data_IF_434766956323
#
_entry.id   IF_434766956323
#
_cell.length_a   1.000
_cell.length_b   1.000
_cell.length_c   1.000
_cell.angle_alpha   90.00
_cell.angle_beta   90.00
_cell.angle_gamma   90.00
#
_symmetry.space_group_name_H-M   'P 1'
#
loop_
_entity.id
_entity.type
_entity.pdbx_description
1 polymer ?
#
# COMPACT_ATOMS: atom_id res chain seq x y z
N UNK A 1 -18.95 48.98 -32.41
CA UNK A 1 -18.66 50.19 -31.60
C UNK A 1 -17.97 49.82 -30.27
N UNK A 2 -16.59 49.40 -30.55
CA UNK A 2 -15.45 49.78 -29.65
C UNK A 2 -15.91 50.32 -28.29
N UNK A 3 -15.02 49.40 -27.38
CA UNK A 3 -13.49 50.22 -27.00
C UNK A 3 -13.15 48.89 -26.12
N UNK A 4 -11.24 48.63 -26.92
CA UNK A 4 -10.36 48.29 -25.80
C UNK A 4 -10.20 49.16 -24.84
N UNK A 5 -9.30 48.10 -23.87
CA UNK A 5 -8.81 48.82 -22.87
C UNK A 5 -7.24 47.82 -22.41
N UNK A 6 -6.08 48.23 -23.42
CA UNK A 6 -5.08 47.95 -22.71
C UNK A 6 -4.60 48.31 -21.01
N UNK A 7 -3.94 47.69 -20.57
CA UNK A 7 -3.33 48.25 -19.09
C UNK A 7 -2.06 47.41 -19.14
N UNK A 8 -1.32 48.14 -19.46
CA UNK A 8 0.03 47.98 -19.34
C UNK A 8 0.43 48.10 -18.22
N UNK A 9 0.77 47.60 -17.12
CA UNK A 9 2.18 48.10 -15.61
C UNK A 9 2.90 47.23 -15.68
N UNK A 10 4.09 47.65 -16.19
CA UNK A 10 5.62 47.56 -15.80
C UNK A 10 6.24 46.87 -14.58
N UNK A 11 7.30 46.60 -14.89
CA UNK A 11 8.73 46.31 -14.11
C UNK A 11 8.77 46.71 -13.08
N UNK A 12 8.95 45.79 -12.04
CA UNK A 12 10.07 46.11 -11.19
C UNK A 12 10.82 45.43 -10.78
N UNK A 13 12.52 45.37 -11.04
CA UNK A 13 13.27 44.58 -10.26
C UNK A 13 13.78 45.12 -9.17
N UNK A 14 13.82 44.52 -8.34
CA UNK A 14 15.27 44.31 -6.98
C UNK A 14 15.17 43.26 -6.66
N UNK A 15 16.52 43.14 -7.02
CA UNK A 15 17.15 42.28 -6.73
C UNK A 15 17.82 42.40 -4.69
N UNK A 16 17.92 41.11 -4.21
CA UNK A 16 19.23 41.28 -2.65
C UNK A 16 19.25 39.79 -2.93
N UNK A 17 20.70 39.42 -3.09
CA UNK A 17 21.77 38.82 -2.53
C UNK A 17 21.03 37.57 -1.51
N UNK A 18 21.54 36.54 -2.06
CA UNK A 18 21.82 35.40 -1.33
C UNK A 18 23.41 35.37 -0.92
N UNK A 19 23.08 35.57 0.41
CA UNK A 19 24.39 35.18 1.27
C UNK A 19 24.41 33.27 1.48
N UNK A 20 25.61 32.98 0.64
CA UNK A 20 25.98 31.43 0.80
C UNK A 20 26.88 31.52 2.07
N UNK A 21 26.29 30.63 2.81
CA UNK A 21 26.81 30.48 4.24
C UNK A 21 27.51 29.06 3.94
N UNK A 22 28.80 29.37 3.46
CA UNK A 22 29.94 27.81 3.69
C UNK A 22 29.86 27.86 5.19
N UNK A 23 29.35 26.88 5.83
CA UNK A 23 30.27 26.03 7.15
C UNK A 23 31.57 25.11 6.48
N UNK A 24 32.73 25.79 7.34
CA UNK A 24 33.64 24.99 6.67
C UNK A 24 33.82 23.51 8.05
N UNK A 25 34.45 22.63 7.11
CA UNK A 25 34.93 21.49 7.46
C UNK A 25 36.17 21.44 8.78
N UNK A 26 36.16 21.76 9.81
CA UNK A 26 37.14 21.13 10.42
C UNK A 26 37.56 20.22 10.67
N UNK A 27 38.62 19.21 9.83
CA UNK A 27 39.56 18.18 9.93
C UNK A 27 40.64 18.18 11.22
N UNK A 28 39.75 17.41 12.48
CA UNK A 28 40.45 17.29 13.45
C UNK A 28 41.03 16.19 13.48
N UNK A 29 42.49 15.61 13.15
CA UNK A 29 43.37 14.37 13.33
C UNK A 29 43.57 14.91 14.70
N UNK A 30 43.24 13.47 15.12
CA UNK A 30 43.74 13.27 16.79
C UNK A 30 44.11 11.67 17.18
N UNK A 31 45.29 11.58 16.70
CA UNK A 31 45.42 10.16 17.58
C UNK A 31 44.94 8.59 18.16
N UNK A 32 45.37 8.03 17.17
CA UNK A 32 45.60 6.40 17.57
C UNK A 32 45.54 5.93 18.88
N UNK A 33 44.47 5.45 19.51
CA UNK A 33 44.43 4.72 20.37
C UNK A 33 44.15 3.13 19.95
N UNK A 34 45.07 2.08 20.13
CA UNK A 34 44.73 0.93 19.51
C UNK A 34 44.31 0.28 21.02
N UNK A 35 43.04 -0.11 20.91
CA UNK A 35 42.59 -0.89 22.34
C UNK A 35 41.09 -0.36 22.58
N UNK A 36 40.14 -0.62 21.72
CA UNK A 36 38.54 -1.26 21.44
C UNK A 36 38.16 -2.03 20.99
N UNK A 37 38.33 -3.15 21.47
CA UNK A 37 37.75 -4.29 20.67
C UNK A 37 36.77 -4.21 20.28
N UNK A 38 35.89 -4.13 19.15
CA UNK A 38 34.67 -4.10 18.72
C UNK A 38 33.92 -4.97 19.43
N UNK A 39 33.05 -4.66 20.55
CA UNK A 39 31.53 -5.61 20.78
C UNK A 39 31.16 -5.80 19.77
N UNK A 40 31.14 -7.00 18.92
CA UNK A 40 31.06 -8.14 18.01
C UNK A 40 29.47 -7.99 18.77
N UNK A 41 28.67 -7.34 18.67
CA UNK A 41 27.04 -7.56 18.80
C UNK A 41 27.01 -9.45 18.98
N UNK A 42 26.60 -9.62 19.87
CA UNK A 42 26.46 -10.99 20.55
C UNK A 42 25.78 -11.93 20.18
N UNK A 43 25.09 -11.39 18.66
CA UNK A 43 23.97 -12.49 18.28
C UNK A 43 24.81 -13.71 17.37
N UNK A 44 25.89 -14.13 17.46
CA UNK A 44 26.59 -14.98 17.21
C UNK A 44 26.67 -16.09 18.32
N UNK A 45 26.51 -16.15 19.46
CA UNK A 45 26.40 -17.21 20.75
C UNK A 45 25.35 -17.88 20.94
N UNK A 46 23.86 -16.94 20.69
CA UNK A 46 22.82 -17.37 20.70
C UNK A 46 22.38 -18.49 19.91
N UNK A 47 23.30 -18.67 19.30
CA UNK A 47 22.28 -20.04 18.13
C UNK A 47 21.93 -21.14 18.81
N UNK A 48 20.98 -21.10 18.84
CA UNK A 48 19.90 -22.49 19.49
C UNK A 48 20.13 -23.51 18.07
N UNK A 49 21.00 -24.58 18.46
CA UNK A 49 21.41 -25.81 17.54
C UNK A 49 20.03 -26.04 18.13
N UNK A 50 19.62 -26.24 16.67
CA UNK A 50 17.86 -26.81 16.86
C UNK A 50 18.16 -28.50 15.87
N UNK A 51 19.60 -28.66 15.57
CA UNK A 51 19.65 -30.21 14.91
C UNK A 51 19.24 -30.97 15.92
N UNK A 52 18.82 -32.13 15.28
CA UNK A 52 18.69 -33.51 16.61
C UNK A 52 19.92 -33.92 16.75
N UNK A 53 19.85 -34.48 17.98
CA UNK A 53 20.82 -35.32 18.36
C UNK A 53 21.36 -36.20 17.54
N UNK A 54 22.64 -36.01 17.79
CA UNK A 54 23.68 -37.26 17.09
C UNK A 54 23.13 -38.78 16.95
N UNK A 55 22.52 -39.22 18.26
CA UNK A 55 22.14 -40.21 18.91
C UNK A 55 20.97 -40.57 18.08
N UNK A 56 19.97 -39.58 17.71
CA UNK A 56 18.39 -39.59 17.67
C UNK A 56 17.38 -40.61 16.69
N UNK A 57 19.13 -40.77 15.76
CA UNK A 57 18.53 -41.77 14.75
C UNK A 57 18.41 -43.15 15.18
N UNK A 58 19.66 -43.43 16.23
CA UNK A 58 19.35 -44.96 16.69
C UNK A 58 18.46 -44.85 17.37
N UNK A 59 17.88 -44.19 18.45
CA UNK A 59 16.73 -44.33 19.60
C UNK A 59 15.40 -44.05 19.04
N UNK A 60 15.17 -43.26 17.94
CA UNK A 60 13.94 -43.56 17.07
C UNK A 60 13.85 -43.98 15.52
N UNK A 61 14.20 -44.95 15.28
CA UNK A 61 14.59 -45.79 14.56
C UNK A 61 13.20 -45.81 12.90
N UNK A 62 11.99 -45.36 13.37
CA UNK A 62 10.44 -45.31 13.05
C UNK A 62 10.43 -43.76 12.30
N UNK A 63 11.52 -42.80 12.73
CA UNK A 63 10.68 -41.20 12.74
C UNK A 63 10.84 -41.04 11.59
N UNK A 64 11.31 -41.98 10.40
CA UNK A 64 11.52 -41.62 8.80
C UNK A 64 10.72 -42.51 8.37
N UNK A 65 9.95 -43.39 8.77
CA UNK A 65 9.02 -44.77 8.38
C UNK A 65 7.53 -43.81 8.47
N UNK A 66 7.64 -43.10 10.21
CA UNK A 66 6.22 -42.60 10.18
C UNK A 66 6.05 -41.42 9.02
N UNK A 67 6.94 -40.94 9.00
CA UNK A 67 6.23 -39.84 7.67
C UNK A 67 6.24 -40.31 6.14
N UNK A 68 6.66 -41.94 5.71
CA UNK A 68 5.92 -42.30 4.81
C UNK A 68 4.91 -43.44 4.64
N UNK A 69 4.23 -43.64 6.06
CA UNK A 69 3.39 -44.01 6.28
C UNK A 69 1.79 -43.19 6.42
N UNK A 70 2.55 -42.05 6.14
CA UNK A 70 1.12 -41.04 6.32
C UNK A 70 0.48 -41.50 4.52
N UNK A 71 -0.17 -41.75 4.15
CA UNK A 71 -1.56 -41.96 3.10
C UNK A 71 -1.50 -40.56 3.20
N UNK A 72 -1.63 -40.28 1.65
CA UNK A 72 -1.68 -38.88 1.28
C UNK A 72 -3.32 -38.50 1.28
N UNK A 73 -3.79 -38.46 2.66
CA UNK A 73 -4.93 -38.08 2.81
C UNK A 73 -5.21 -37.28 1.85
N UNK A 74 -6.78 -37.56 1.26
CA UNK A 74 -6.94 -36.69 -0.24
C UNK A 74 -6.78 -35.06 0.38
N UNK A 75 -6.35 -34.23 -0.19
CA UNK A 75 -6.55 -32.81 0.65
C UNK A 75 -7.78 -32.73 0.87
N UNK A 76 -8.10 -31.90 1.99
CA UNK A 76 -9.47 -31.89 2.77
C UNK A 76 -10.12 -30.62 1.85
N UNK A 77 -11.43 -31.22 1.30
CA UNK A 77 -12.20 -30.20 0.72
C UNK A 77 -12.34 -28.88 1.34
N UNK A 78 -11.27 -28.19 0.64
CA UNK A 78 -11.57 -27.04 0.93
C UNK A 78 -12.46 -25.79 0.98
N UNK A 79 -13.24 -26.00 -0.39
CA UNK A 79 -14.30 -25.59 -1.32
C UNK A 79 -15.74 -24.84 -0.12
N UNK A 80 -14.92 -25.22 1.28
CA UNK A 80 -16.10 -24.70 2.09
C UNK A 80 -15.63 -23.57 3.32
N UNK A 81 -14.16 -23.78 2.90
CA UNK A 81 -13.57 -22.84 4.16
C UNK A 81 -13.64 -21.25 3.26
N UNK A 82 -14.29 -20.93 4.45
CA UNK A 82 -14.19 -19.01 3.65
C UNK A 82 -12.99 -18.41 4.17
N UNK A 83 -12.24 -18.05 3.25
CA UNK A 83 -10.79 -17.26 3.40
C UNK A 83 -10.87 -16.50 4.26
N UNK A 84 -10.06 -17.05 5.63
CA UNK A 84 -10.24 -15.80 6.53
C UNK A 84 -9.18 -14.67 6.41
N UNK A 85 -10.44 -13.50 5.71
CA UNK A 85 -9.73 -12.16 5.65
C UNK A 85 -9.29 -11.44 6.78
N UNK A 86 -7.88 -11.57 7.29
CA UNK A 86 -7.45 -11.01 8.35
C UNK A 86 -7.71 -9.07 8.43
N UNK A 87 -8.67 -8.50 8.94
CA UNK A 87 -9.32 -7.58 9.29
C UNK A 87 -7.70 -6.41 9.35
N UNK A 88 -7.23 -5.65 8.89
CA UNK A 88 -6.51 -4.63 8.81
C UNK A 88 -6.10 -3.54 7.95
N UNK A 89 -7.05 -2.45 9.14
CA UNK A 89 -7.45 -0.76 8.77
C UNK A 89 -5.87 -0.15 7.89
N UNK A 90 -4.83 -0.22 8.63
CA UNK A 90 -3.86 0.54 8.08
C UNK A 90 -3.24 0.06 7.05
N UNK A 91 -2.89 -1.30 6.83
CA UNK A 91 -2.93 -1.90 5.52
C UNK A 91 -3.39 -1.43 4.33
N UNK A 92 -5.11 -1.51 4.52
CA UNK A 92 -5.96 -0.83 3.69
C UNK A 92 -5.51 0.36 3.58
N UNK A 93 -5.70 1.31 4.34
CA UNK A 93 -5.19 2.89 4.23
C UNK A 93 -3.92 3.24 2.80
N UNK A 94 -3.08 1.98 3.40
CA UNK A 94 -1.57 2.04 2.81
C UNK A 94 -1.75 1.50 1.54
N UNK A 95 -2.71 0.71 1.19
CA UNK A 95 -3.08 0.08 -0.24
C UNK A 95 -4.00 1.43 -1.18
N UNK A 96 -5.22 1.98 -0.27
CA UNK A 96 -5.85 3.22 -0.70
C UNK A 96 -4.52 4.63 -1.07
N UNK A 97 -3.48 4.82 -0.40
CA UNK A 97 -2.50 5.81 -0.40
C UNK A 97 -1.30 5.35 -1.92
N UNK A 98 -0.70 4.49 -2.00
CA UNK A 98 -0.39 3.48 -3.57
C UNK A 98 -1.52 3.37 -4.45
N UNK A 99 -2.55 3.25 -4.43
CA UNK A 99 -3.56 3.25 -5.25
C UNK A 99 -3.59 4.57 -5.80
N UNK A 100 -4.21 5.66 -5.38
CA UNK A 100 -3.93 6.89 -5.48
C UNK A 100 -2.36 7.78 -6.31
N UNK A 101 -1.53 7.23 -5.59
CA UNK A 101 0.12 7.45 -6.68
C UNK A 101 -0.39 6.38 -8.37
N UNK A 102 -0.47 5.72 -8.34
CA UNK A 102 -0.99 4.73 -10.11
C UNK A 102 -1.91 5.75 -10.45
N UNK A 103 -3.31 6.02 -9.44
CA UNK A 103 -4.10 6.92 -10.46
C UNK A 103 -3.36 8.10 -11.22
N UNK A 104 -2.77 9.06 -10.03
CA UNK A 104 -2.29 10.50 -10.62
C UNK A 104 -1.84 10.33 -11.45
N UNK A 105 -0.79 8.99 -12.07
CA UNK A 105 0.13 8.52 -13.15
C UNK A 105 -1.05 8.16 -14.59
N UNK A 106 -1.89 8.35 -13.85
CA UNK A 106 -2.79 7.27 -15.12
C UNK A 106 -2.94 5.61 -15.55
N UNK A 107 -2.67 5.29 -14.35
CA UNK A 107 -1.77 3.74 -14.43
C UNK A 107 -3.05 3.20 -14.15
N UNK A 108 -4.32 3.37 -14.27
CA UNK A 108 -5.93 2.70 -13.66
C UNK A 108 -5.86 1.41 -13.20
N UNK A 109 -5.15 0.54 -14.24
CA UNK A 109 -5.18 -1.30 -13.57
C UNK A 109 -4.63 -1.09 -12.52
N UNK A 110 -3.00 -0.59 -12.18
CA UNK A 110 -2.47 -0.98 -10.90
C UNK A 110 -3.10 -0.04 -9.70
N UNK A 111 -3.66 0.86 -10.25
CA UNK A 111 -4.62 1.53 -9.19
C UNK A 111 -5.67 1.00 -8.78
N UNK A 112 -6.45 0.63 -9.89
CA UNK A 112 -7.83 -0.83 -9.59
C UNK A 112 -7.40 -2.18 -8.87
N UNK A 113 -6.45 -2.60 -9.02
CA UNK A 113 -5.86 -3.81 -7.93
C UNK A 113 -5.64 -3.24 -6.67
N UNK A 114 -5.00 -2.08 -6.32
CA UNK A 114 -4.55 -1.58 -5.27
C UNK A 114 -6.04 -1.32 -4.50
N UNK A 115 -6.33 -0.46 -4.96
CA UNK A 115 -8.20 -0.27 -4.15
C UNK A 115 -8.74 -1.47 -4.10
N UNK A 116 -8.74 -2.36 -4.65
CA UNK A 116 -9.19 -3.91 -4.27
C UNK A 116 -8.35 -4.49 -3.14
N UNK A 117 -7.43 -4.36 -3.04
CA UNK A 117 -6.79 -5.28 -2.28
C UNK A 117 -6.72 -4.25 -0.81
N UNK A 118 -7.31 -3.07 -0.56
CA UNK A 118 -7.59 -2.36 0.28
C UNK A 118 -8.70 -3.10 0.90
N UNK A 119 -10.06 -3.02 0.13
CA UNK A 119 -11.18 -3.18 0.20
C UNK A 119 -10.98 -4.99 0.82
N UNK A 120 -9.97 -5.88 0.67
CA UNK A 120 -9.64 -7.22 1.00
C UNK A 120 -9.47 -7.32 2.36
N UNK A 121 -8.42 -6.00 2.90
CA UNK A 121 -8.12 -5.77 4.29
C UNK A 121 -9.22 -5.13 5.12
N UNK A 122 -10.30 -4.58 4.73
CA UNK A 122 -11.35 -3.71 5.45
C UNK A 122 -12.68 -3.62 4.08
N UNK A 123 -12.71 -4.70 4.22
CA UNK A 123 -14.41 -4.26 3.05
C UNK A 123 -15.52 -3.63 2.93
N UNK A 124 -15.64 -2.78 4.46
CA UNK A 124 -16.36 -1.53 4.37
C UNK A 124 -15.64 -0.25 4.35
N UNK A 125 -14.58 -0.06 3.57
CA UNK A 125 -13.91 1.25 3.56
C UNK A 125 -14.31 1.93 2.49
N UNK A 126 -14.80 3.40 2.89
CA UNK A 126 -15.75 4.06 2.14
C UNK A 126 -15.01 4.64 1.23
N UNK A 127 -13.70 5.21 1.55
CA UNK A 127 -13.18 5.46 0.61
C UNK A 127 -12.30 4.88 -0.31
N UNK A 128 -11.86 3.55 -0.28
CA UNK A 128 -11.10 2.56 -1.09
C UNK A 128 -12.92 2.10 -1.72
N UNK A 129 -14.08 2.41 -1.60
CA UNK A 129 -15.29 1.71 -2.57
C UNK A 129 -15.26 3.21 -3.52
N UNK A 130 -15.32 4.62 -2.85
CA UNK A 130 -15.27 5.53 -3.91
C UNK A 130 -13.98 5.60 -5.09
N UNK A 131 -13.08 5.54 -4.38
CA UNK A 131 -11.37 5.54 -5.55
C UNK A 131 -12.05 4.13 -6.56
N UNK A 132 -12.30 3.36 -6.24
CA UNK A 132 -12.63 2.00 -7.13
C UNK A 132 -13.54 2.26 -8.14
N UNK A 133 -14.88 2.91 -7.91
CA UNK A 133 -15.70 3.03 -8.72
C UNK A 133 -14.74 4.32 -9.44
N UNK A 134 -14.62 5.58 -9.26
CA UNK A 134 -13.96 6.42 -10.37
C UNK A 134 -12.63 5.37 -11.03
N UNK A 135 -11.67 4.58 -10.63
CA UNK A 135 -10.98 4.08 -11.34
C UNK A 135 -11.60 2.94 -12.49
N UNK A 136 -12.65 2.45 -12.37
CA UNK A 136 -13.48 1.63 -12.87
C UNK A 136 -14.31 2.47 -14.21
N UNK A 137 -14.86 4.17 -13.71
CA UNK A 137 -15.44 4.73 -14.93
C UNK A 137 -14.28 5.58 -15.21
N UNK A 138 -12.80 5.70 -14.97
CA UNK A 138 -11.89 5.73 -15.95
C UNK A 138 -11.44 4.73 -17.28
N UNK A 139 -12.05 3.43 -16.91
CA UNK A 139 -11.46 1.97 -17.26
C UNK A 139 -12.64 1.74 -18.02
N UNK A 140 -13.55 2.15 -18.58
CA UNK A 140 -14.59 2.31 -18.97
C UNK A 140 -16.26 0.84 -18.53
N UNK A 141 -15.22 0.48 -17.05
CA UNK A 141 -16.71 -0.60 -16.83
C UNK A 141 -17.29 0.22 -15.96
N UNK A 142 -18.96 1.13 -16.73
CA UNK A 142 -19.45 1.36 -15.98
C UNK A 142 -20.47 0.67 -15.10
N UNK A 143 -20.91 -0.36 -15.55
CA UNK A 143 -21.15 -1.67 -14.20
C UNK A 143 -20.62 -1.08 -13.56
N UNK A 144 -19.24 -1.91 -12.96
CA UNK A 144 -18.80 -2.15 -11.59
C UNK A 144 -18.74 -0.52 -11.14
N UNK A 145 -18.80 0.44 -11.92
CA UNK A 145 -18.38 1.85 -11.56
C UNK A 145 -19.32 1.99 -10.90
N UNK A 146 -20.78 1.99 -11.29
CA UNK A 146 -21.95 1.85 -10.79
C UNK A 146 -22.04 1.88 -9.31
N UNK A 147 -22.04 0.03 -9.33
CA UNK A 147 -21.76 -0.73 -7.99
C UNK A 147 -21.14 -0.04 -6.81
N UNK A 148 -19.54 0.22 -6.82
CA UNK A 148 -19.20 0.55 -5.78
C UNK A 148 -19.48 2.21 -5.46
N UNK A 149 -19.55 3.38 -6.59
CA UNK A 149 -20.75 4.20 -6.34
C UNK A 149 -21.51 4.00 -5.37
N UNK A 150 -22.51 2.96 -5.52
CA UNK A 150 -23.52 2.86 -4.12
C UNK A 150 -23.02 2.19 -3.08
N UNK A 151 -21.85 1.04 -3.53
CA UNK A 151 -21.41 0.80 -2.07
C UNK A 151 -21.12 1.88 -1.07
N UNK A 152 -20.60 3.61 -1.60
CA UNK A 152 -19.89 4.05 -0.98
C UNK A 152 -20.87 4.57 -0.24
N UNK A 153 -21.96 5.04 -0.68
CA UNK A 153 -23.48 5.89 -0.49
C UNK A 153 -23.93 5.09 0.25
N UNK A 154 -23.94 3.64 0.46
CA UNK A 154 -24.24 2.74 1.78
C UNK A 154 -23.91 2.89 2.78
N UNK A 155 -22.40 2.89 2.88
CA UNK A 155 -21.46 3.22 3.61
C UNK A 155 -21.52 4.39 4.31
N UNK A 156 -21.38 5.83 3.77
CA UNK A 156 -21.39 6.60 4.30
C UNK A 156 -22.01 8.14 2.95
N UNK A 157 -23.15 7.72 3.20
CA UNK A 157 -24.70 8.45 2.36
C UNK A 157 -24.44 9.98 2.49
N UNK A 158 -23.84 10.50 3.30
CA UNK A 158 -23.32 11.98 3.95
C UNK A 158 -22.12 12.03 3.82
N UNK A 159 -21.32 11.33 3.16
CA UNK A 159 -19.65 11.80 2.98
C UNK A 159 -19.18 12.87 2.13
N UNK A 160 -18.03 13.15 2.45
CA UNK A 160 -17.35 14.14 1.34
C UNK A 160 -17.35 13.92 0.24
N UNK A 161 -17.75 12.85 -0.44
CA UNK A 161 -17.55 12.46 -1.64
C UNK A 161 -19.28 11.88 -2.39
N UNK A 162 -20.31 12.01 -1.44
CA UNK A 162 -21.43 12.07 -1.73
C UNK A 162 -22.21 12.54 -2.90
N UNK A 163 -22.18 13.53 -2.87
CA UNK A 163 -22.13 14.56 -4.38
C UNK A 163 -21.75 14.07 -5.41
N UNK A 164 -20.79 13.52 -5.13
CA UNK A 164 -20.11 13.52 -6.54
C UNK A 164 -20.36 11.88 -6.68
N UNK A 165 -20.76 10.87 -6.29
CA UNK A 165 -21.03 9.56 -6.29
C UNK A 165 -22.42 9.85 -6.86
N UNK A 166 -23.36 10.59 -6.23
CA UNK A 166 -24.93 10.87 -6.96
C UNK A 166 -24.44 11.58 -8.16
N UNK A 167 -23.46 12.26 -8.56
CA UNK A 167 -23.54 13.21 -9.81
C UNK A 167 -22.94 12.13 -10.80
N UNK A 168 -21.53 11.12 -10.40
CA UNK A 168 -21.70 10.09 -11.43
C UNK A 168 -22.69 9.11 -12.03
N UNK A 169 -23.42 8.62 -10.31
CA UNK A 169 -24.27 7.80 -10.78
C UNK A 169 -26.12 8.19 -11.89
N UNK A 170 -25.74 9.82 -11.71
CA UNK A 170 -26.72 10.20 -12.57
C UNK A 170 -26.63 10.00 -13.82
N UNK A 171 -25.05 10.57 -14.27
CA UNK A 171 -24.12 10.03 -15.63
C UNK A 171 -24.24 9.12 -16.22
N UNK A 172 -23.68 8.16 -15.68
CA UNK A 172 -23.75 6.53 -16.15
C UNK A 172 -25.07 5.94 -16.18
N UNK A 173 -25.88 6.43 -15.35
CA UNK A 173 -27.65 6.20 -15.79
C UNK A 173 -28.27 6.55 -17.16
N UNK A 174 -27.29 8.20 -17.82
CA UNK A 174 -27.45 8.41 -19.08
C UNK A 174 -26.70 8.16 -19.83
N UNK A 175 -25.83 7.73 -19.58
CA UNK A 175 -24.95 6.81 -21.17
C UNK A 175 -25.20 5.45 -21.50
N UNK A 176 -26.30 4.85 -20.54
CA UNK A 176 -26.63 3.41 -21.09
C UNK A 176 -27.57 3.07 -22.23
#
# INVERSE_FOLDING_TARGET
MTRFALLACTLLLAGTNCLAQQSSSSTQSSSSNPDQEAQESSSRETRIDISPPKDDAKNHPNSKSALADLEVTPEPDTSGIQEFHPWNPLKASKDVEVGDFYFKRKNYKAALDRYKEALYYKDNDALASFRLAVCQEKLGDKAEARKYYEQYLKILPEGPFAKDAHAALDKLAKSD
#
